data_IF_878054094179
#
_entry.id   IF_878054094179
#
_cell.length_a   1.000
_cell.length_b   1.000
_cell.length_c   1.000
_cell.angle_alpha   90.00
_cell.angle_beta   90.00
_cell.angle_gamma   90.00
#
_symmetry.space_group_name_H-M   'P 1'
#
loop_
_entity.id
_entity.type
_entity.pdbx_description
1 polymer ?
#
# COMPACT_ATOMS: atom_id res chain seq x y z
N UNK A 1 24.46 1.46 -54.00
CA UNK A 1 25.17 2.70 -53.64
C UNK A 1 24.44 3.63 -52.84
N UNK A 2 24.58 4.15 -51.61
CA UNK A 2 24.13 4.83 -51.10
C UNK A 2 24.29 6.26 -51.26
N UNK A 3 23.76 7.52 -51.36
CA UNK A 3 24.14 8.82 -51.82
C UNK A 3 24.61 9.26 -50.95
N UNK A 4 25.63 9.88 -50.65
CA UNK A 4 27.16 10.44 -49.41
C UNK A 4 25.84 11.33 -48.98
N UNK A 5 25.18 12.18 -49.83
CA UNK A 5 24.76 13.83 -49.50
C UNK A 5 23.05 13.85 -48.82
N UNK A 6 22.23 12.73 -48.40
CA UNK A 6 21.30 12.53 -47.84
C UNK A 6 21.38 13.33 -46.91
N UNK A 7 21.36 14.62 -46.39
CA UNK A 7 21.11 15.84 -45.17
C UNK A 7 19.91 15.87 -44.42
N UNK A 8 18.83 14.94 -45.09
CA UNK A 8 17.50 15.81 -44.74
C UNK A 8 17.16 14.86 -43.26
N UNK A 9 17.58 13.70 -42.55
CA UNK A 9 17.05 13.43 -41.52
C UNK A 9 18.23 13.54 -40.67
N UNK A 10 18.12 15.17 -39.56
CA UNK A 10 18.32 15.61 -38.71
C UNK A 10 17.59 15.08 -37.60
N UNK A 11 18.19 13.88 -37.10
CA UNK A 11 17.87 13.28 -35.83
C UNK A 11 17.53 14.09 -34.61
N UNK A 12 16.45 14.51 -34.26
CA UNK A 12 15.93 15.39 -33.60
C UNK A 12 16.65 14.72 -31.96
N UNK A 13 17.31 14.79 -31.62
CA UNK A 13 17.80 14.49 -30.49
C UNK A 13 16.65 15.46 -29.18
N UNK A 14 15.23 14.95 -29.41
CA UNK A 14 13.85 15.05 -28.40
C UNK A 14 13.99 14.57 -27.31
N UNK A 15 14.59 15.85 -26.24
CA UNK A 15 14.49 15.29 -24.48
C UNK A 15 13.26 14.77 -24.43
N UNK A 16 13.35 13.26 -23.82
CA UNK A 16 11.79 12.78 -23.21
C UNK A 16 11.59 13.58 -22.19
N UNK A 17 9.84 13.23 -22.12
CA UNK A 17 9.28 14.06 -21.27
C UNK A 17 9.55 13.99 -19.49
N UNK A 18 9.95 14.59 -18.78
CA UNK A 18 10.47 15.02 -17.55
C UNK A 18 9.77 13.61 -16.64
N UNK A 19 9.17 12.53 -16.44
CA UNK A 19 9.19 11.70 -15.74
C UNK A 19 8.01 12.05 -14.61
N UNK A 20 7.05 11.97 -14.33
CA UNK A 20 6.44 12.26 -13.13
C UNK A 20 6.46 12.44 -11.86
N UNK A 21 6.48 13.89 -11.37
CA UNK A 21 7.15 14.38 -10.08
C UNK A 21 6.86 13.05 -9.14
N UNK A 22 7.51 12.69 -7.82
CA UNK A 22 7.45 11.54 -7.01
C UNK A 22 5.65 12.94 -6.00
N UNK A 23 4.76 12.05 -5.37
CA UNK A 23 3.71 12.55 -5.24
C UNK A 23 3.76 13.50 -4.09
N UNK A 24 5.26 13.26 -3.58
CA UNK A 24 5.51 13.87 -2.33
C UNK A 24 6.30 15.05 -2.32
N UNK A 25 6.52 15.67 -3.50
CA UNK A 25 7.64 16.59 -4.29
C UNK A 25 8.69 16.82 -4.08
N UNK A 26 9.68 15.60 -2.90
CA UNK A 26 10.49 15.62 -2.68
C UNK A 26 11.29 14.33 -3.14
N UNK A 27 11.62 13.83 -2.71
CA UNK A 27 12.59 12.48 -3.99
C UNK A 27 11.16 11.36 -4.03
N UNK A 28 11.76 10.40 -4.79
CA UNK A 28 11.28 9.01 -5.13
C UNK A 28 11.65 8.26 -3.68
N UNK A 29 10.32 7.59 -2.93
CA UNK A 29 10.56 6.81 -1.39
C UNK A 29 11.27 5.41 -2.13
N UNK A 30 12.17 5.15 -1.45
CA UNK A 30 12.42 3.83 -1.48
C UNK A 30 11.27 2.40 -1.08
N UNK A 31 11.63 1.69 -1.75
CA UNK A 31 10.90 0.36 -1.18
C UNK A 31 10.35 0.46 0.81
N UNK A 32 11.68 0.47 0.88
CA UNK A 32 12.11 0.26 2.51
C UNK A 32 10.89 1.64 3.19
N UNK A 33 11.14 2.59 2.73
CA UNK A 33 10.74 3.55 3.27
C UNK A 33 9.06 4.09 2.98
N UNK A 34 8.87 3.29 1.92
CA UNK A 34 7.38 2.74 1.73
C UNK A 34 6.68 1.69 2.19
N UNK A 35 7.02 0.81 2.78
CA UNK A 35 7.07 -0.20 3.52
C UNK A 35 6.73 0.46 5.21
N UNK A 36 7.63 0.68 5.48
CA UNK A 36 7.45 1.62 6.94
C UNK A 36 6.46 2.64 7.06
N UNK A 37 6.28 3.39 5.71
CA UNK A 37 4.96 4.58 5.62
C UNK A 37 3.66 3.67 5.87
N UNK A 38 3.78 2.56 4.91
CA UNK A 38 2.34 1.69 5.44
C UNK A 38 2.08 0.79 6.38
N UNK A 39 2.81 0.15 7.26
CA UNK A 39 3.04 -0.20 8.33
C UNK A 39 2.08 0.53 9.26
N UNK A 40 2.95 1.74 9.44
CA UNK A 40 2.62 3.38 10.00
C UNK A 40 1.17 3.43 9.62
N UNK A 41 0.38 3.25 8.29
CA UNK A 41 -0.62 4.27 8.25
C UNK A 41 -1.83 2.95 8.77
N UNK A 42 -1.36 1.30 8.79
CA UNK A 42 -1.77 0.41 9.41
C UNK A 42 -2.09 0.35 10.72
N UNK A 43 -1.24 0.93 11.25
CA UNK A 43 -1.17 0.74 13.03
C UNK A 43 -2.12 1.96 13.49
N UNK A 44 -2.35 2.98 12.57
CA UNK A 44 -3.12 4.22 12.86
C UNK A 44 -4.44 3.98 13.12
N UNK A 45 -4.24 3.30 11.84
CA UNK A 45 -5.86 2.43 11.18
C UNK A 45 -6.67 1.85 12.27
N UNK A 46 -5.81 0.65 13.01
CA UNK A 46 -6.21 -0.32 13.97
C UNK A 46 -6.38 0.36 15.12
N UNK A 47 -6.19 1.39 15.77
CA UNK A 47 -6.04 2.31 16.72
C UNK A 47 -7.29 3.03 16.66
N UNK A 48 -8.02 3.59 15.57
CA UNK A 48 -9.56 3.99 15.51
C UNK A 48 -10.17 2.88 15.04
N UNK A 49 -10.15 1.68 14.33
CA UNK A 49 -10.78 0.34 14.05
C UNK A 49 -11.42 -0.23 15.47
N UNK A 50 -10.64 0.02 15.88
CA UNK A 50 -10.80 -0.92 18.04
C UNK A 50 -12.08 0.04 18.06
N UNK A 51 -12.77 0.83 17.90
CA UNK A 51 -14.06 1.35 18.39
C UNK A 51 -15.03 0.85 17.29
N UNK A 52 -14.88 0.79 15.74
CA UNK A 52 -16.15 0.48 15.45
C UNK A 52 -14.98 -0.93 14.22
N UNK A 53 -15.72 -2.51 14.05
CA UNK A 53 -15.42 -3.28 13.85
C UNK A 53 -15.45 -3.12 12.28
N UNK A 54 -16.94 -2.40 11.78
CA UNK A 54 -17.16 -2.30 10.34
C UNK A 54 -16.37 -1.71 9.48
N UNK A 55 -15.58 -0.82 10.17
CA UNK A 55 -14.76 0.24 10.10
C UNK A 55 -13.19 -0.29 9.49
N UNK A 56 -13.09 -1.42 9.98
CA UNK A 56 -11.77 -2.76 10.35
C UNK A 56 -12.24 -3.29 8.63
N UNK A 57 -10.80 -2.68 7.75
CA UNK A 57 -10.27 -4.09 6.51
C UNK A 57 -10.37 -5.40 7.21
N UNK A 58 -10.08 -6.01 5.94
CA UNK A 58 -10.48 -7.87 6.87
C UNK A 58 -8.93 -7.90 7.24
N UNK A 59 -7.69 -7.50 6.34
CA UNK A 59 -6.54 -7.81 6.35
C UNK A 59 -6.30 -7.00 7.82
N UNK A 60 -6.79 -6.00 8.84
CA UNK A 60 -6.78 -5.69 9.87
C UNK A 60 -7.16 -6.47 11.05
N UNK A 61 -8.73 -6.54 10.22
CA UNK A 61 -9.41 -7.57 11.45
C UNK A 61 -8.37 -9.11 11.60
N UNK A 62 -7.85 -9.85 10.43
CA UNK A 62 -6.91 -10.73 10.55
C UNK A 62 -5.76 -10.63 11.37
N UNK A 63 -5.42 -9.42 11.19
CA UNK A 63 -3.95 -8.94 12.49
C UNK A 63 -4.21 -9.03 13.46
N UNK A 64 -5.49 -8.01 13.81
CA UNK A 64 -5.97 -8.34 15.02
C UNK A 64 -6.07 -9.69 15.77
N UNK A 65 -6.99 -10.80 14.86
CA UNK A 65 -6.94 -12.24 15.16
C UNK A 65 -5.37 -12.59 15.38
N UNK A 66 -4.37 -12.43 14.81
CA UNK A 66 -3.25 -13.15 15.31
C UNK A 66 -2.98 -12.41 16.35
N UNK A 67 -2.62 -10.99 16.67
CA UNK A 67 -2.06 -10.48 17.79
C UNK A 67 -3.04 -11.32 19.05
N UNK A 68 -4.06 -11.05 18.46
CA UNK A 68 -4.64 -11.68 19.89
C UNK A 68 -4.55 -12.96 20.34
N UNK A 69 -3.94 -13.87 19.16
CA UNK A 69 -3.70 -15.01 19.67
C UNK A 69 -2.49 -15.25 19.98
N UNK A 70 -1.58 -14.53 19.75
CA UNK A 70 -0.43 -14.43 20.45
C UNK A 70 0.23 -14.17 21.83
N UNK A 71 -0.89 -12.60 21.80
CA UNK A 71 -0.61 -12.34 23.71
C UNK A 71 -1.68 -13.18 24.35
N UNK A 72 -1.82 -14.52 23.82
CA UNK A 72 -2.71 -15.48 24.83
C UNK A 72 -4.18 -14.61 25.43
N UNK A 73 -4.87 -14.14 24.76
CA UNK A 73 -5.84 -13.10 25.17
C UNK A 73 -7.50 -13.88 24.99
N UNK A 74 -8.26 -13.49 25.31
CA UNK A 74 -9.97 -14.12 25.97
C UNK A 74 -10.42 -14.64 23.85
N UNK A 75 -10.61 -15.60 24.36
CA UNK A 75 -11.43 -16.86 23.65
C UNK A 75 -12.85 -15.81 22.52
N UNK A 76 -13.32 -15.10 23.83
CA UNK A 76 -14.45 -14.37 23.34
C UNK A 76 -14.03 -13.01 22.12
N UNK A 77 -12.62 -12.09 22.45
CA UNK A 77 -12.28 -11.38 21.46
C UNK A 77 -12.15 -11.79 20.17
N UNK A 78 -11.62 -13.05 20.13
CA UNK A 78 -11.28 -13.49 18.75
C UNK A 78 -12.89 -13.92 17.88
N UNK A 79 -13.75 -14.53 18.74
CA UNK A 79 -14.98 -14.66 18.74
C UNK A 79 -15.25 -13.40 17.77
N UNK A 80 -15.46 -12.64 18.45
CA UNK A 80 -16.07 -11.26 17.49
C UNK A 80 -15.37 -10.94 16.11
N UNK A 81 -13.67 -11.12 16.73
CA UNK A 81 -13.43 -10.28 14.94
C UNK A 81 -13.74 -11.58 13.92
N UNK A 82 -14.25 -12.50 14.57
CA UNK A 82 -14.61 -13.69 13.14
C UNK A 82 -16.03 -13.43 13.13
N UNK A 83 -17.01 -13.46 14.06
CA UNK A 83 -18.34 -13.13 13.93
C UNK A 83 -18.32 -12.27 12.36
N UNK A 84 -17.28 -10.76 13.06
CA UNK A 84 -17.63 -9.94 11.82
C UNK A 84 -17.13 -10.49 10.48
N UNK A 85 -16.11 -11.24 10.34
CA UNK A 85 -15.91 -11.88 8.94
C UNK A 85 -16.95 -12.90 8.49
N UNK A 86 -17.48 -13.63 9.24
CA UNK A 86 -18.52 -14.36 8.74
C UNK A 86 -20.09 -13.30 8.36
N UNK A 87 -19.81 -12.70 8.88
CA UNK A 87 -20.97 -11.13 8.82
C UNK A 87 -20.75 -10.88 7.15
N UNK A 88 -19.51 -10.80 6.57
CA UNK A 88 -19.02 -10.19 5.41
C UNK A 88 -19.25 -11.29 4.14
N UNK A 89 -18.80 -12.53 4.45
CA UNK A 89 -18.46 -13.24 3.63
C UNK A 89 -19.59 -14.85 3.51
N UNK A 90 -20.52 -14.35 4.53
CA UNK A 90 -21.36 -15.46 5.08
C UNK A 90 -22.86 -15.45 4.35
#
# INVERSE_FOLDING_TARGET
>A
MRDQNDTSTLELHIPGRPGRPPANGLWAMSDAERAKRYRERQAKRLVKGRRNLQELSDTLLLEQIRQVIANGSAKRTVARYVTELARRYG
#
